data_IF_291591379467
#
_entry.id   IF_291591379467
#
_cell.length_a   1.000
_cell.length_b   1.000
_cell.length_c   1.000
_cell.angle_alpha   90.00
_cell.angle_beta   90.00
_cell.angle_gamma   90.00
#
_symmetry.space_group_name_H-M   'P 1'
#
loop_
_entity.id
_entity.type
_entity.pdbx_description
1 polymer ?
#
# COMPACT_ATOMS: atom_id res chain seq x y z
N UNK A 1 -36.28 3.54 57.22
CA UNK A 1 -34.78 2.82 56.91
C UNK A 1 -34.88 2.63 55.41
N UNK A 2 -34.23 3.77 54.64
CA UNK A 2 -33.27 3.81 53.84
C UNK A 2 -33.27 2.59 52.49
N UNK A 3 -34.33 2.83 51.91
CA UNK A 3 -34.33 1.78 50.21
C UNK A 3 -33.97 2.88 49.01
N UNK A 4 -34.39 3.42 49.21
CA UNK A 4 -34.58 5.05 48.27
C UNK A 4 -33.27 5.70 47.91
N UNK A 5 -32.15 5.60 48.70
CA UNK A 5 -30.93 6.16 48.85
C UNK A 5 -29.82 5.73 48.34
N UNK A 6 -30.11 4.57 47.56
CA UNK A 6 -28.94 3.41 47.27
C UNK A 6 -28.86 3.20 45.73
N UNK A 7 -29.97 3.73 44.88
CA UNK A 7 -30.38 3.43 43.53
C UNK A 7 -28.90 4.62 42.45
N UNK A 8 -28.47 5.48 43.15
CA UNK A 8 -28.09 6.69 42.73
C UNK A 8 -26.81 6.44 42.15
N UNK A 9 -25.90 5.35 42.37
CA UNK A 9 -24.80 5.23 42.80
C UNK A 9 -24.02 4.48 41.39
N UNK A 10 -24.75 3.96 40.24
CA UNK A 10 -24.48 3.09 39.18
C UNK A 10 -24.18 3.41 37.59
N UNK A 11 -24.92 4.45 37.72
CA UNK A 11 -24.83 5.15 35.82
C UNK A 11 -23.83 5.45 35.80
N UNK A 12 -23.09 5.92 36.43
CA UNK A 12 -21.48 6.43 36.41
C UNK A 12 -20.55 5.58 35.72
N UNK A 13 -20.66 4.30 35.59
CA UNK A 13 -19.72 3.33 35.28
C UNK A 13 -19.48 2.87 34.02
N UNK A 14 -21.15 3.29 33.30
CA UNK A 14 -21.05 2.66 31.76
C UNK A 14 -20.88 3.94 30.81
N UNK A 15 -20.10 4.85 31.32
CA UNK A 15 -19.23 5.85 30.31
C UNK A 15 -18.23 6.00 30.29
N UNK A 16 -17.24 4.88 30.55
CA UNK A 16 -15.57 4.81 30.73
C UNK A 16 -15.34 3.57 29.57
N UNK A 17 -16.14 2.80 28.65
CA UNK A 17 -16.41 1.76 28.25
C UNK A 17 -16.27 2.71 26.43
N UNK A 18 -16.34 4.07 25.99
CA UNK A 18 -16.24 4.52 24.90
C UNK A 18 -14.89 5.08 24.52
N UNK A 19 -13.84 5.26 25.74
CA UNK A 19 -12.13 5.60 25.68
C UNK A 19 -11.62 4.58 24.97
N UNK A 20 -11.85 3.51 24.80
CA UNK A 20 -11.11 2.73 24.06
C UNK A 20 -10.76 3.19 22.80
N UNK A 21 -9.79 3.67 22.75
CA UNK A 21 -9.09 4.73 21.42
C UNK A 21 -9.39 4.02 19.67
N UNK A 22 -10.21 4.37 19.12
CA UNK A 22 -10.34 4.20 17.44
C UNK A 22 -9.27 4.70 16.89
N UNK A 23 -8.67 2.95 16.83
CA UNK A 23 -7.34 3.16 15.39
C UNK A 23 -7.86 3.85 14.45
N UNK A 24 -7.52 5.24 13.72
CA UNK A 24 -7.77 5.36 12.49
C UNK A 24 -7.15 4.06 11.77
N UNK A 25 -7.87 4.12 10.83
CA UNK A 25 -7.42 3.33 9.69
C UNK A 25 -6.70 4.20 9.17
N UNK A 26 -5.30 3.03 8.60
CA UNK A 26 -3.63 3.37 8.06
C UNK A 26 -4.37 4.48 6.69
N UNK A 27 -3.57 5.71 7.07
CA UNK A 27 -3.66 6.42 5.42
C UNK A 27 -3.30 5.57 4.55
N UNK A 28 -4.27 5.82 3.47
CA UNK A 28 -3.78 4.99 2.26
C UNK A 28 -3.16 6.23 0.88
N UNK A 29 -2.36 6.17 0.10
CA UNK A 29 -2.31 6.32 -1.50
C UNK A 29 -2.20 5.33 -2.64
N UNK A 30 -1.98 6.58 -3.66
CA UNK A 30 -1.79 5.49 -4.72
C UNK A 30 -0.01 4.93 -5.30
N UNK A 31 0.01 4.24 -5.98
CA UNK A 31 1.28 4.10 -6.57
C UNK A 31 1.08 3.44 -7.85
N UNK A 32 1.75 3.80 -8.94
CA UNK A 32 2.36 3.63 -10.30
C UNK A 32 3.09 3.35 -10.43
N UNK A 33 4.06 1.98 -10.97
CA UNK A 33 5.23 2.45 -11.58
C UNK A 33 5.28 1.63 -13.12
N UNK A 34 6.24 2.53 -14.04
CA UNK A 34 6.56 2.56 -15.28
C UNK A 34 8.07 2.52 -15.46
N UNK A 35 8.08 1.55 -16.53
CA UNK A 35 9.45 1.17 -17.11
C UNK A 35 9.45 1.66 -18.18
N UNK A 36 11.06 2.44 -18.57
CA UNK A 36 11.37 2.79 -19.71
C UNK A 36 13.35 2.70 -19.91
N UNK A 37 14.05 2.74 -21.39
CA UNK A 37 15.30 2.63 -20.99
C UNK A 37 15.71 3.02 -21.42
N UNK A 38 17.28 3.87 -21.46
CA UNK A 38 18.08 4.80 -22.32
C UNK A 38 18.11 3.94 -23.80
N UNK A 39 18.16 4.91 -25.09
CA UNK A 39 18.69 4.88 -26.21
C UNK A 39 20.13 3.45 -25.67
N UNK A 40 19.74 2.41 -26.64
CA UNK A 40 20.53 1.47 -26.61
C UNK A 40 21.32 1.21 -28.05
N UNK A 41 22.45 1.42 -28.29
CA UNK A 41 23.00 0.98 -29.47
C UNK A 41 23.22 -0.18 -29.84
N UNK A 42 23.13 -0.80 -31.00
CA UNK A 42 23.91 -2.30 -31.61
C UNK A 42 22.92 -3.35 -31.30
N UNK A 43 21.36 -3.39 -30.11
CA UNK A 43 21.09 -4.22 -30.02
C UNK A 43 19.75 -4.25 -30.84
N UNK A 44 19.39 -5.45 -31.35
CA UNK A 44 18.15 -5.31 -32.01
C UNK A 44 17.04 -6.06 -30.99
N UNK A 45 16.80 -6.47 -29.81
CA UNK A 45 15.46 -6.50 -28.97
C UNK A 45 16.69 -6.64 -27.56
N UNK A 46 16.05 -6.57 -26.57
CA UNK A 46 16.01 -6.14 -25.04
C UNK A 46 14.98 -6.86 -24.36
N UNK A 47 14.73 -8.27 -24.61
CA UNK A 47 13.79 -8.57 -23.63
C UNK A 47 14.14 -8.92 -21.99
N UNK A 48 12.55 -8.78 -21.29
CA UNK A 48 13.22 -8.68 -19.58
C UNK A 48 11.69 -9.46 -19.62
N UNK A 49 12.20 -10.36 -18.59
CA UNK A 49 10.58 -11.02 -17.81
C UNK A 49 10.45 -10.82 -16.47
N UNK A 50 8.92 -10.13 -16.46
CA UNK A 50 8.90 -9.27 -14.58
C UNK A 50 8.16 -10.57 -14.20
N UNK A 51 8.66 -11.04 -13.36
CA UNK A 51 7.65 -12.68 -12.63
C UNK A 51 7.16 -11.59 -11.70
N UNK A 52 7.50 -10.28 -11.04
CA UNK A 52 6.63 -9.58 -9.84
C UNK A 52 7.60 -8.32 -9.47
N UNK A 53 6.40 -7.48 -8.68
CA UNK A 53 7.47 -6.59 -7.72
C UNK A 53 6.59 -6.53 -6.40
N UNK A 54 8.23 -6.58 -5.54
CA UNK A 54 7.90 -6.21 -4.14
C UNK A 54 7.60 -5.40 -3.75
N UNK A 55 6.66 -4.68 -2.48
CA UNK A 55 6.60 -2.83 -2.25
C UNK A 55 7.16 -3.46 -0.49
N UNK A 56 8.14 -3.59 0.16
CA UNK A 56 8.48 -3.78 1.41
C UNK A 56 8.09 -2.35 2.62
N UNK A 57 7.28 -2.22 2.76
CA UNK A 57 6.08 -1.41 3.36
C UNK A 57 5.74 -1.73 5.21
N UNK A 58 5.48 -0.58 5.61
CA UNK A 58 5.42 -0.83 7.33
C UNK A 58 4.70 -1.98 7.87
N UNK A 59 3.66 -2.24 7.29
CA UNK A 59 2.69 -3.62 7.67
C UNK A 59 3.66 -5.07 6.97
N UNK A 60 5.03 -4.86 5.92
CA UNK A 60 5.10 -6.12 5.45
C UNK A 60 5.33 -6.15 4.08
N UNK A 61 5.91 -7.25 3.02
CA UNK A 61 5.97 -7.21 1.69
C UNK A 61 4.46 -7.44 1.11
N UNK A 62 4.47 -6.57 -0.07
CA UNK A 62 3.45 -6.96 -0.80
C UNK A 62 3.66 -7.39 -2.55
N UNK A 63 3.21 -8.59 -2.31
CA UNK A 63 3.49 -9.05 -3.77
C UNK A 63 2.91 -8.65 -4.81
N UNK A 64 3.22 -8.12 -6.15
CA UNK A 64 2.36 -7.96 -7.27
C UNK A 64 2.84 -8.66 -8.45
N UNK A 65 2.05 -9.90 -8.80
CA UNK A 65 2.26 -10.46 -9.81
C UNK A 65 2.43 -9.76 -10.83
N UNK A 66 3.45 -10.26 -11.84
CA UNK A 66 3.42 -9.42 -12.81
C UNK A 66 3.93 -10.98 -13.89
N UNK A 67 3.33 -10.91 -15.16
CA UNK A 67 3.86 -11.98 -16.03
C UNK A 67 3.88 -11.42 -17.75
N UNK A 68 4.78 -10.40 -16.99
CA UNK A 68 4.99 -9.71 -18.29
C UNK A 68 6.49 -9.50 -19.01
N UNK A 69 6.60 -9.75 -20.16
CA UNK A 69 7.32 -10.26 -21.18
C UNK A 69 7.66 -8.56 -22.19
N UNK A 70 8.71 -7.72 -21.53
CA UNK A 70 8.80 -6.35 -22.48
C UNK A 70 10.23 -6.14 -23.11
N UNK A 71 9.90 -5.76 -24.41
CA UNK A 71 11.52 -5.20 -25.20
C UNK A 71 11.02 -3.98 -24.55
N UNK A 72 12.08 -3.84 -23.91
CA UNK A 72 12.81 -2.65 -23.42
C UNK A 72 13.32 -1.77 -24.82
N UNK A 73 13.81 -2.28 -25.50
CA UNK A 73 14.16 -1.52 -26.88
C UNK A 73 12.85 -0.83 -27.44
N UNK A 74 11.84 -0.92 -27.30
CA UNK A 74 11.16 -0.39 -27.91
C UNK A 74 10.36 0.57 -26.61
N UNK A 75 10.69 1.02 -25.51
CA UNK A 75 10.69 1.77 -24.56
C UNK A 75 11.82 3.07 -24.59
N UNK A 76 11.93 3.65 -25.13
CA UNK A 76 12.83 4.64 -25.14
C UNK A 76 12.25 6.20 -25.47
N UNK A 77 12.91 7.23 -24.52
CA UNK A 77 12.57 8.65 -24.67
C UNK A 77 11.40 9.05 -23.94
N UNK A 78 10.13 9.35 -24.85
CA UNK A 78 9.21 9.83 -23.76
C UNK A 78 8.14 7.71 -23.69
N UNK A 79 8.70 6.74 -24.15
CA UNK A 79 7.93 6.11 -24.48
C UNK A 79 7.97 4.78 -22.81
N UNK A 80 7.30 4.43 -22.08
CA UNK A 80 7.03 3.71 -20.92
C UNK A 80 6.14 2.57 -21.26
N UNK A 81 5.96 1.58 -20.43
CA UNK A 81 5.08 0.34 -20.15
C UNK A 81 4.77 0.61 -18.56
N UNK A 82 3.35 0.80 -18.48
CA UNK A 82 2.90 0.02 -16.62
C UNK A 82 2.94 -1.24 -16.48
N UNK A 83 3.93 -1.36 -15.36
CA UNK A 83 4.03 -2.55 -14.61
C UNK A 83 3.19 -2.83 -13.64
N UNK A 84 3.17 -1.86 -12.89
CA UNK A 84 1.99 -1.74 -11.22
C UNK A 84 1.20 -0.87 -11.14
N UNK A 85 -0.05 -0.58 -11.00
CA UNK A 85 -0.72 0.39 -10.44
C UNK A 85 -1.63 -0.33 -8.92
N UNK A 86 -1.62 0.29 -7.86
CA UNK A 86 -2.29 -0.08 -6.64
C UNK A 86 -2.64 1.57 -6.50
N UNK A 87 -4.04 1.51 -6.49
CA UNK A 87 -5.08 2.56 -5.39
C UNK A 87 -5.09 2.81 -4.14
N UNK A 88 -4.93 1.91 -3.16
CA UNK A 88 -4.77 1.92 -1.98
C UNK A 88 -3.78 1.24 -1.54
N UNK A 89 -2.57 1.82 -1.17
CA UNK A 89 -1.48 1.35 -0.65
C UNK A 89 -1.03 2.08 0.63
N UNK A 90 -0.97 1.29 1.67
CA UNK A 90 -0.63 1.67 2.92
C UNK A 90 0.58 3.44 3.34
N UNK A 91 0.39 3.95 3.73
CA UNK A 91 1.19 5.21 4.16
C UNK A 91 1.93 4.60 4.89
N UNK A 92 3.24 5.32 4.37
CA UNK A 92 4.20 4.70 5.65
C UNK A 92 5.98 5.24 5.10
N UNK A 93 7.00 4.31 5.31
CA UNK A 93 8.28 4.14 4.51
C UNK A 93 8.22 2.53 4.27
N UNK A 94 8.82 2.48 3.11
CA UNK A 94 9.23 1.68 2.08
C UNK A 94 10.74 1.38 2.57
N UNK A 95 11.08 -0.36 2.53
CA UNK A 95 12.62 -0.12 2.71
C UNK A 95 12.75 -1.59 1.93
N UNK A 96 14.26 -1.80 1.90
CA UNK A 96 14.70 -3.15 1.16
C UNK A 96 15.49 -3.67 2.63
#
# INVERSE_FOLDING_TARGET
MNLAKNVLLSAVALGLAACGGETDPPSTGAFSLSITDAPVDGATAVWVDFTGIELHGPSGTISIDAADKINLMALQGNNSELLASVTDLEAGNYQW
#
